data_IF_095617993604
#
_entry.id   IF_095617993604
#
_cell.length_a   1.000
_cell.length_b   1.000
_cell.length_c   1.000
_cell.angle_alpha   90.00
_cell.angle_beta   90.00
_cell.angle_gamma   90.00
#
_symmetry.space_group_name_H-M   'P 1'
#
loop_
_entity.id
_entity.type
_entity.pdbx_description
1 polymer ?
#
# COMPACT_ATOMS: atom_id res chain seq x y z
N UNK A 1 12.57 -24.99 -22.66
CA UNK A 1 11.22 -24.86 -23.19
C UNK A 1 11.13 -24.16 -24.62
N UNK A 2 11.49 -24.55 -25.54
CA UNK A 2 11.66 -24.06 -27.04
C UNK A 2 10.43 -23.37 -27.18
N UNK A 3 10.58 -22.11 -27.70
CA UNK A 3 9.79 -21.17 -28.25
C UNK A 3 8.94 -21.79 -29.60
N UNK A 4 7.73 -22.19 -30.15
CA UNK A 4 7.24 -22.45 -31.45
C UNK A 4 8.04 -22.06 -32.58
N UNK A 5 8.29 -22.82 -33.36
CA UNK A 5 9.41 -22.35 -34.51
C UNK A 5 8.14 -21.14 -35.17
N UNK A 6 9.20 -20.08 -35.60
CA UNK A 6 9.14 -19.54 -36.48
C UNK A 6 7.60 -19.15 -37.75
N UNK A 7 6.72 -19.96 -37.86
CA UNK A 7 5.83 -20.29 -38.84
C UNK A 7 4.17 -20.02 -38.43
N UNK A 8 3.73 -20.32 -37.17
CA UNK A 8 2.65 -19.66 -36.89
C UNK A 8 2.44 -17.97 -35.63
N UNK A 9 3.29 -17.76 -35.93
CA UNK A 9 3.42 -16.10 -35.38
C UNK A 9 3.21 -15.04 -36.36
N UNK A 10 2.19 -15.71 -37.17
CA UNK A 10 1.75 -14.51 -38.58
C UNK A 10 0.03 -14.56 -38.48
N UNK A 11 -0.47 -15.10 -37.02
CA UNK A 11 -2.13 -14.32 -37.09
C UNK A 11 -1.85 -12.77 -37.03
N UNK A 12 -2.74 -12.15 -37.74
CA UNK A 12 -2.88 -10.75 -37.95
C UNK A 12 -3.07 -10.45 -36.16
N UNK A 13 -2.35 -9.31 -35.85
CA UNK A 13 -2.51 -9.11 -34.41
C UNK A 13 -3.80 -8.40 -34.15
N UNK A 14 -5.20 -8.57 -34.38
CA UNK A 14 -6.43 -7.70 -34.38
C UNK A 14 -6.21 -7.03 -32.45
N UNK A 15 -4.68 -6.21 -32.57
CA UNK A 15 -4.61 -5.60 -31.39
C UNK A 15 -5.36 -4.13 -31.20
N UNK A 16 -6.45 -4.15 -32.19
CA UNK A 16 -7.73 -3.16 -32.20
C UNK A 16 -8.74 -3.47 -31.11
N UNK A 17 -8.59 -4.52 -30.24
CA UNK A 17 -9.77 -4.62 -29.85
C UNK A 17 -9.80 -4.84 -27.92
N UNK A 18 -8.94 -4.22 -27.68
CA UNK A 18 -7.59 -4.74 -26.37
C UNK A 18 -7.77 -3.28 -25.82
N UNK A 19 -7.64 -2.44 -25.29
CA UNK A 19 -6.68 -1.03 -24.75
C UNK A 19 -5.91 -1.46 -23.80
N UNK A 20 -4.49 -1.73 -24.39
CA UNK A 20 -2.98 -2.12 -23.18
C UNK A 20 -2.66 -0.54 -22.67
N UNK A 21 -3.55 0.13 -22.77
CA UNK A 21 -2.97 1.71 -21.75
C UNK A 21 -3.50 1.32 -20.29
N UNK A 22 -3.01 0.39 -20.10
CA UNK A 22 -2.70 -0.24 -18.53
C UNK A 22 -1.83 1.08 -17.48
N UNK A 23 -2.18 0.65 -16.32
CA UNK A 23 -1.42 1.78 -15.29
C UNK A 23 0.60 1.31 -15.38
N UNK A 24 1.25 2.14 -15.17
CA UNK A 24 2.21 1.61 -15.91
C UNK A 24 3.30 1.84 -14.33
N UNK A 25 2.96 2.09 -13.00
CA UNK A 25 3.32 2.11 -11.77
C UNK A 25 2.18 2.48 -10.58
N UNK A 26 2.24 2.28 -9.66
CA UNK A 26 1.32 2.35 -8.63
C UNK A 26 0.96 3.97 -8.56
N UNK A 27 1.95 4.96 -8.78
CA UNK A 27 1.24 6.30 -8.26
C UNK A 27 0.36 6.89 -9.71
N UNK A 28 0.38 5.69 -10.66
CA UNK A 28 -0.33 6.12 -12.17
C UNK A 28 -1.70 5.76 -11.91
N UNK A 29 -2.13 4.86 -11.36
CA UNK A 29 -3.51 4.24 -11.46
C UNK A 29 -4.39 5.75 -10.46
N UNK A 30 -5.25 5.16 -10.78
CA UNK A 30 -6.82 5.78 -10.25
C UNK A 30 -7.01 5.88 -8.96
N UNK A 31 -8.00 6.12 -8.18
CA UNK A 31 -8.19 5.85 -6.62
C UNK A 31 -9.42 4.48 -7.13
N UNK A 32 -10.41 4.28 -7.99
CA UNK A 32 -11.03 3.54 -8.16
C UNK A 32 -9.90 2.26 -8.76
N UNK A 33 -9.21 2.58 -9.90
CA UNK A 33 -8.06 1.27 -10.22
C UNK A 33 -7.18 0.15 -8.71
N UNK A 34 -6.89 1.25 -7.81
CA UNK A 34 -6.24 1.42 -6.32
C UNK A 34 -7.48 0.05 -5.75
N UNK A 35 -8.78 0.51 -5.39
CA UNK A 35 -9.51 0.20 -4.59
C UNK A 35 -9.64 -1.63 -5.26
N UNK A 36 -10.04 -1.65 -6.98
CA UNK A 36 -10.21 -2.62 -7.78
C UNK A 36 -8.90 -3.79 -7.04
N UNK A 37 -7.42 -3.37 -7.59
CA UNK A 37 -6.40 -3.78 -6.87
C UNK A 37 -6.58 -4.22 -5.62
N UNK A 38 -6.89 -3.24 -4.66
CA UNK A 38 -6.74 -3.63 -3.03
C UNK A 38 -7.80 -5.24 -3.21
N UNK A 39 -9.42 -5.02 -3.63
CA UNK A 39 -10.22 -6.04 -3.62
C UNK A 39 -9.82 -7.48 -3.97
N UNK A 40 -8.60 -7.31 -5.66
CA UNK A 40 -7.91 -8.47 -6.09
C UNK A 40 -6.84 -9.49 -4.93
N UNK A 41 -6.49 -8.43 -4.42
CA UNK A 41 -4.96 -8.82 -3.42
C UNK A 41 -6.04 -9.72 -2.46
N UNK A 42 -7.11 -9.03 -1.51
CA UNK A 42 -7.53 -9.38 -0.49
C UNK A 42 -8.81 -10.94 -0.52
N UNK A 43 -9.07 -11.02 -1.98
CA UNK A 43 -9.85 -12.27 -2.31
C UNK A 43 -8.63 -13.37 -2.83
N UNK A 44 -7.53 -12.93 -3.60
CA UNK A 44 -6.54 -14.08 -3.01
C UNK A 44 -5.49 -14.22 -1.67
N UNK A 45 -5.67 -13.56 -1.06
CA UNK A 45 -5.25 -13.76 0.44
C UNK A 45 -6.49 -14.62 1.29
N UNK A 46 -7.32 -14.26 1.18
CA UNK A 46 -9.11 -14.92 1.58
C UNK A 46 -8.80 -16.30 0.91
N UNK A 47 -8.57 -16.77 -0.43
CA UNK A 47 -8.63 -17.89 -0.48
C UNK A 47 -7.16 -18.71 -0.46
N UNK A 48 -6.49 -18.27 0.17
CA UNK A 48 -4.75 -18.84 0.40
C UNK A 48 -5.12 -20.11 1.65
N UNK A 49 -5.01 -21.60 0.69
CA UNK A 49 -4.54 -22.44 1.70
C UNK A 49 -3.59 -23.21 1.70
N UNK A 50 -3.48 -24.38 2.64
CA UNK A 50 -2.61 -25.20 2.29
C UNK A 50 -1.59 -26.07 0.75
N UNK A 51 -2.70 -25.47 -0.16
CA UNK A 51 -2.38 -26.43 -1.28
C UNK A 51 -2.42 -25.51 -2.71
N UNK A 52 -3.12 -24.06 -2.06
CA UNK A 52 -3.34 -22.93 -2.88
C UNK A 52 -2.24 -21.58 -2.79
N UNK A 53 -1.46 -21.84 -2.46
CA UNK A 53 -0.51 -20.51 -1.63
C UNK A 53 -0.44 -19.28 -2.42
N UNK A 54 -0.64 -17.84 -1.86
CA UNK A 54 -0.55 -17.02 -2.90
C UNK A 54 0.06 -16.93 -3.34
N UNK A 55 -0.34 -16.26 -4.74
CA UNK A 55 0.15 -16.11 -6.37
C UNK A 55 0.22 -14.64 -6.59
N UNK A 56 1.40 -14.13 -6.94
CA UNK A 56 1.50 -12.62 -7.39
C UNK A 56 0.62 -12.90 -9.30
N UNK A 57 1.36 -13.80 -9.50
CA UNK A 57 0.14 -14.11 -11.15
C UNK A 57 -0.69 -14.25 -11.35
N UNK A 58 -1.24 -14.65 -10.06
CA UNK A 58 -2.94 -14.69 -10.12
C UNK A 58 -3.60 -13.28 -9.70
N UNK A 59 -3.16 -12.31 -8.93
CA UNK A 59 -2.87 -11.01 -8.66
C UNK A 59 -3.13 -10.42 -10.09
N UNK A 60 -1.45 -10.12 -11.22
CA UNK A 60 -1.59 -9.92 -11.73
C UNK A 60 -2.45 -10.35 -12.88
N UNK A 61 -2.92 -11.37 -13.01
CA UNK A 61 -3.80 -11.99 -14.28
C UNK A 61 -5.26 -11.55 -13.51
N UNK A 62 -6.00 -11.90 -12.35
CA UNK A 62 -6.72 -10.86 -12.39
C UNK A 62 -7.15 -9.34 -12.50
N UNK A 63 -6.12 -8.66 -12.07
CA UNK A 63 -6.01 -7.17 -12.58
C UNK A 63 -5.80 -6.94 -14.12
N UNK A 64 -4.96 -7.43 -14.76
CA UNK A 64 -4.98 -7.80 -16.26
C UNK A 64 -6.30 -7.56 -16.88
N UNK A 65 -7.58 -8.36 -16.24
CA UNK A 65 -8.74 -8.44 -16.77
C UNK A 65 -9.57 -7.46 -16.51
N UNK A 66 -9.45 -7.00 -15.30
CA UNK A 66 -10.35 -5.83 -14.57
C UNK A 66 -9.82 -4.51 -14.91
N UNK A 67 -8.24 -4.16 -15.24
CA UNK A 67 -7.65 -3.14 -15.77
C UNK A 67 -7.90 -3.08 -17.15
N UNK A 68 -7.93 -3.54 -18.12
CA UNK A 68 -8.30 -3.94 -19.53
C UNK A 68 -9.91 -3.93 -19.93
N UNK A 69 -10.80 -3.80 -18.75
CA UNK A 69 -12.36 -3.62 -18.80
C UNK A 69 -12.57 -5.53 -19.50
N UNK A 70 -12.08 -6.22 -19.03
CA UNK A 70 -12.48 -7.65 -20.32
C UNK A 70 -13.33 -8.24 -19.00
N UNK A 71 -14.46 -8.81 -19.64
CA UNK A 71 -15.29 -9.82 -18.69
C UNK A 71 -15.02 -10.99 -19.32
N UNK A 72 -14.62 -12.09 -18.17
CA UNK A 72 -14.87 -13.56 -18.90
C UNK A 72 -16.13 -13.61 -19.19
N UNK A 73 -16.20 -14.78 -20.52
CA UNK A 73 -17.54 -15.57 -20.77
C UNK A 73 -17.37 -17.07 -20.66
N UNK A 74 -15.71 -17.52 -20.66
CA UNK A 74 -15.73 -18.63 -20.44
C UNK A 74 -14.20 -19.17 -20.45
N UNK A 75 -13.93 -20.03 -19.37
CA UNK A 75 -12.94 -20.53 -19.31
C UNK A 75 -11.78 -21.31 -20.50
N UNK A 76 -10.70 -21.40 -19.82
CA UNK A 76 -9.67 -22.22 -21.16
C UNK A 76 -10.29 -23.72 -20.80
N UNK A 77 -10.60 -24.94 -22.01
CA UNK A 77 -10.51 -25.91 -21.99
C UNK A 77 -9.11 -26.67 -21.41
N UNK A 78 -8.91 -27.22 -20.57
CA UNK A 78 -7.69 -27.55 -20.38
C UNK A 78 -7.43 -29.09 -20.61
N UNK A 79 -7.66 -29.57 -21.78
CA UNK A 79 -8.03 -31.03 -22.52
C UNK A 79 -7.07 -30.54 -23.86
N UNK A 80 -7.46 -28.91 -24.47
CA UNK A 80 -7.01 -28.67 -25.12
C UNK A 80 -5.20 -28.57 -25.38
N UNK A 81 -4.79 -28.56 -26.44
CA UNK A 81 -3.27 -28.56 -26.32
C UNK A 81 -3.22 -26.81 -25.65
N UNK A 82 -1.83 -26.20 -24.88
CA UNK A 82 -1.61 -25.08 -24.30
C UNK A 82 -1.35 -23.93 -25.28
N UNK A 83 -1.59 -24.43 -26.36
CA UNK A 83 -0.99 -22.90 -27.62
C UNK A 83 -2.49 -22.57 -28.05
N UNK A 84 -4.09 -23.51 -27.68
CA UNK A 84 -4.70 -23.75 -28.41
C UNK A 84 -6.23 -23.18 -27.45
N UNK A 85 -5.84 -23.13 -25.86
CA UNK A 85 -6.24 -22.65 -24.81
C UNK A 85 -6.58 -21.10 -25.05
N UNK A 86 -7.80 -20.33 -24.32
CA UNK A 86 -8.16 -19.18 -24.48
C UNK A 86 -9.15 -19.19 -23.73
N UNK A 87 -8.86 -17.65 -22.89
CA UNK A 87 -10.30 -17.13 -22.03
C UNK A 87 -11.41 -16.95 -23.65
N UNK A 88 -13.00 -17.12 -23.36
CA UNK A 88 -13.68 -16.40 -24.23
C UNK A 88 -13.58 -14.81 -23.04
N UNK A 89 -13.88 -13.92 -24.11
CA UNK A 89 -13.79 -12.57 -23.34
C UNK A 89 -14.26 -11.49 -24.17
N UNK A 90 -15.05 -10.52 -23.51
CA UNK A 90 -15.61 -9.54 -24.02
C UNK A 90 -15.36 -8.12 -23.52
N UNK A 91 -14.89 -6.92 -24.32
CA UNK A 91 -15.03 -5.71 -23.57
C UNK A 91 -16.04 -5.16 -22.86
N UNK A 92 -15.79 -4.74 -21.87
CA UNK A 92 -16.94 -3.80 -20.94
C UNK A 92 -16.69 -2.27 -21.12
N UNK A 93 -17.09 -2.03 -21.71
CA UNK A 93 -17.82 -0.38 -21.59
C UNK A 93 -18.91 0.06 -20.73
N UNK A 94 -19.14 1.37 -20.38
CA UNK A 94 -20.25 2.09 -19.99
C UNK A 94 -21.09 2.36 -20.30
N UNK A 95 -21.41 1.56 -21.60
CA UNK A 95 -22.53 1.92 -22.41
C UNK A 95 -23.39 0.39 -22.26
N UNK A 96 -22.32 -0.37 -22.59
CA UNK A 96 -23.24 -1.61 -22.67
C UNK A 96 -23.82 -2.61 -21.55
N UNK A 97 -23.77 -1.93 -20.34
CA UNK A 97 -24.06 -2.29 -19.26
C UNK A 97 -25.80 -2.13 -19.19
N UNK A 98 -26.49 -1.88 -20.21
CA UNK A 98 -27.70 -1.59 -20.74
C UNK A 98 -28.47 -2.26 -22.05
N UNK A 99 -27.06 -2.55 -22.87
CA UNK A 99 -27.29 -3.10 -24.07
C UNK A 99 -26.38 -3.87 -24.13
N UNK A 100 -25.87 -5.56 -23.91
CA UNK A 100 -24.58 -6.22 -23.97
C UNK A 100 -24.44 -6.26 -25.58
N UNK A 101 -23.35 -5.58 -25.85
CA UNK A 101 -22.70 -5.80 -27.21
C UNK A 101 -22.29 -7.47 -27.29
N UNK A 102 -22.73 -8.12 -28.18
CA UNK A 102 -22.23 -9.83 -28.70
C UNK A 102 -21.05 -9.68 -28.96
N UNK A 103 -20.18 -9.04 -29.21
CA UNK A 103 -18.90 -9.14 -29.63
C UNK A 103 -17.87 -9.80 -28.67
N UNK A 104 -17.41 -10.98 -28.80
CA UNK A 104 -16.58 -11.74 -27.79
C UNK A 104 -16.00 -12.70 -28.65
N UNK A 105 -14.62 -12.60 -28.00
CA UNK A 105 -13.44 -13.06 -28.93
C UNK A 105 -12.59 -13.80 -27.71
N UNK A 106 -11.81 -14.55 -28.26
CA UNK A 106 -11.16 -15.21 -27.97
C UNK A 106 -9.61 -14.34 -27.57
N UNK A 107 -9.17 -14.96 -26.14
CA UNK A 107 -7.83 -14.45 -25.39
C UNK A 107 -7.30 -15.30 -25.39
N UNK A 108 -5.97 -15.85 -25.73
CA UNK A 108 -5.29 -17.08 -25.85
C UNK A 108 -4.14 -17.01 -24.57
N UNK A 109 -3.97 -17.74 -24.06
CA UNK A 109 -2.76 -18.15 -22.50
C UNK A 109 -1.41 -17.45 -22.72
N UNK A 110 -1.07 -18.31 -24.19
CA UNK A 110 0.35 -17.54 -24.20
C UNK A 110 0.56 -16.15 -24.77
N UNK A 111 -0.84 -15.37 -25.57
CA UNK A 111 -0.73 -13.83 -25.29
C UNK A 111 -0.48 -13.25 -23.74
N UNK A 112 -1.95 -13.94 -22.77
CA UNK A 112 -1.52 -13.30 -22.00
C UNK A 112 -0.54 -13.83 -20.73
N UNK A 113 -0.11 -14.72 -21.49
CA UNK A 113 1.46 -14.79 -20.69
C UNK A 113 2.96 -14.49 -21.21
N UNK A 114 2.65 -14.05 -22.53
CA UNK A 114 3.40 -13.24 -23.24
C UNK A 114 3.43 -11.46 -22.54
N UNK A 115 2.45 -10.92 -22.09
CA UNK A 115 2.01 -9.70 -21.79
C UNK A 115 2.26 -9.85 -19.92
N UNK A 116 2.26 -10.83 -19.02
CA UNK A 116 2.65 -10.55 -17.74
C UNK A 116 3.59 -11.21 -17.87
N UNK A 117 4.83 -11.98 -18.64
CA UNK A 117 5.86 -12.30 -18.06
C UNK A 117 7.01 -10.87 -18.15
N UNK A 118 8.03 -11.47 -17.18
CA UNK A 118 9.22 -10.21 -17.13
C UNK A 118 10.02 -9.92 -18.37
N UNK A 119 9.94 -8.72 -18.41
CA UNK A 119 11.10 -8.21 -19.57
C UNK A 119 12.20 -8.75 -19.88
N UNK A 120 13.16 -9.39 -20.91
CA UNK A 120 14.40 -9.49 -20.96
C UNK A 120 15.52 -8.29 -19.70
N UNK A 121 16.14 -9.14 -18.93
CA UNK A 121 17.43 -7.99 -18.10
C UNK A 121 18.82 -7.93 -19.12
N UNK A 122 18.84 -8.45 -20.26
CA UNK A 122 19.53 -7.89 -21.24
C UNK A 122 19.17 -7.48 -22.35
N UNK A 123 20.58 -6.77 -23.29
CA UNK A 123 20.46 -5.69 -24.37
C UNK A 123 20.45 -6.91 -25.03
N UNK A 124 20.86 -8.29 -25.28
CA UNK A 124 20.93 -9.22 -26.10
C UNK A 124 19.82 -9.73 -27.03
N UNK A 125 19.56 -9.34 -27.95
CA UNK A 125 18.48 -9.16 -28.95
C UNK A 125 18.10 -11.07 -29.54
N UNK A 126 19.64 -11.89 -29.29
CA UNK A 126 19.67 -12.70 -29.80
C UNK A 126 19.93 -13.98 -28.52
N UNK A 127 19.71 -13.70 -27.61
CA UNK A 127 19.90 -14.30 -26.08
C UNK A 127 18.23 -15.07 -26.31
N UNK A 128 18.44 -16.45 -25.54
CA UNK A 128 17.82 -17.20 -25.23
C UNK A 128 16.65 -16.59 -24.39
N UNK A 129 17.01 -15.75 -23.47
CA UNK A 129 16.67 -14.91 -22.60
C UNK A 129 15.51 -13.85 -23.19
N UNK A 130 16.05 -12.97 -24.23
CA UNK A 130 15.64 -12.28 -24.97
C UNK A 130 14.21 -12.50 -26.10
N UNK A 131 14.66 -13.63 -26.52
CA UNK A 131 13.91 -14.45 -27.23
C UNK A 131 12.44 -15.04 -26.50
N UNK A 132 12.54 -15.64 -25.20
CA UNK A 132 11.68 -15.90 -24.24
C UNK A 132 10.97 -14.83 -23.49
N UNK A 133 11.30 -13.19 -23.74
CA UNK A 133 10.67 -12.40 -22.81
C UNK A 133 9.63 -12.25 -22.82
N UNK A 134 8.77 -11.61 -21.97
CA UNK A 134 7.62 -11.04 -21.72
C UNK A 134 7.55 -9.35 -21.88
N UNK A 135 6.44 -8.85 -22.34
CA UNK A 135 6.21 -7.39 -22.40
C UNK A 135 6.00 -6.34 -20.76
N UNK A 136 6.06 -7.48 -19.56
CA UNK A 136 5.72 -7.19 -18.00
C UNK A 136 4.95 -6.05 -18.16
N UNK A 137 3.73 -5.80 -18.12
CA UNK A 137 2.97 -4.63 -18.56
C UNK A 137 2.17 -4.53 -17.03
N UNK A 138 2.65 -5.59 -16.21
CA UNK A 138 2.28 -5.73 -15.12
C UNK A 138 3.45 -5.69 -13.86
N UNK A 139 4.66 -5.68 -14.33
CA UNK A 139 5.69 -5.90 -13.48
C UNK A 139 5.81 -4.94 -12.31
N UNK A 140 5.36 -3.75 -12.70
CA UNK A 140 5.90 -2.91 -11.72
C UNK A 140 4.74 -3.21 -10.05
N UNK A 141 3.85 -4.17 -9.95
CA UNK A 141 2.97 -4.90 -8.89
C UNK A 141 3.43 -5.27 -7.90
N UNK A 142 4.95 -5.72 -8.33
CA UNK A 142 5.92 -6.89 -7.77
C UNK A 142 6.98 -5.87 -6.82
N UNK A 143 7.14 -6.03 -5.88
CA UNK A 143 7.29 -5.19 -4.88
C UNK A 143 9.40 -5.15 -5.12
N UNK A 144 9.56 -6.09 -6.03
CA UNK A 144 11.24 -5.86 -6.57
C UNK A 144 11.46 -5.25 -7.62
N UNK A 145 10.85 -4.65 -8.61
CA UNK A 145 10.84 -3.32 -9.15
C UNK A 145 10.91 -1.91 -8.47
N UNK A 146 10.63 -1.42 -7.18
CA UNK A 146 11.09 -0.68 -6.60
C UNK A 146 10.41 0.48 -6.45
N UNK A 147 9.01 0.09 -7.22
CA UNK A 147 7.96 1.16 -7.21
C UNK A 147 6.66 1.00 -6.25
N UNK A 148 6.55 2.25 -5.44
CA UNK A 148 5.65 1.91 -5.12
C UNK A 148 4.59 3.14 -4.56
N UNK A 149 3.60 3.10 -3.93
CA UNK A 149 2.76 3.96 -3.98
C UNK A 149 2.95 4.64 -2.92
N UNK A 150 3.10 6.00 -3.37
CA UNK A 150 3.30 7.58 -2.14
C UNK A 150 2.42 8.54 -1.96
N UNK A 151 1.69 8.67 -3.54
CA UNK A 151 0.66 9.21 -3.68
C UNK A 151 -0.19 8.39 -2.64
N UNK A 152 -1.01 9.58 -1.89
CA UNK A 152 -2.11 9.74 -1.10
C UNK A 152 -3.35 9.68 -2.10
N UNK A 153 -4.61 8.29 -2.23
CA UNK A 153 -5.71 8.63 -2.88
C UNK A 153 -7.03 8.85 -2.87
N UNK A 154 -6.86 9.65 -1.26
CA UNK A 154 -8.06 10.23 -0.83
C UNK A 154 -7.70 11.52 0.02
N UNK A 155 -7.73 12.19 -0.86
CA UNK A 155 -7.35 14.08 -0.72
C UNK A 155 -8.46 14.42 0.51
N UNK A 156 -9.83 14.15 0.17
CA UNK A 156 -10.69 13.98 1.08
C UNK A 156 -12.15 13.05 1.25
N UNK A 157 -12.16 13.04 2.81
CA UNK A 157 -13.37 12.28 2.94
C UNK A 157 -14.38 12.65 3.69
N UNK A 158 -15.44 12.42 3.75
CA UNK A 158 -16.61 12.87 4.62
C UNK A 158 -17.37 11.90 4.91
N UNK A 159 -17.21 11.73 7.11
CA UNK A 159 -17.46 10.44 7.54
C UNK A 159 -18.92 10.95 8.88
N UNK A 160 -19.64 10.36 9.47
CA UNK A 160 -19.91 10.56 10.28
C UNK A 160 -19.48 9.53 11.45
N UNK A 161 -19.84 9.67 12.62
CA UNK A 161 -19.45 8.57 13.71
C UNK A 161 -20.09 7.46 14.23
N UNK A 162 -19.32 6.88 14.46
CA UNK A 162 -20.52 5.37 14.51
C UNK A 162 -21.60 5.45 15.16
N UNK A 163 -22.50 5.34 15.31
CA UNK A 163 -24.06 5.18 15.80
C UNK A 163 -24.54 6.55 15.89
N UNK A 164 -24.50 7.33 14.96
CA UNK A 164 -24.77 8.68 14.90
C UNK A 164 -26.38 8.60 14.17
N UNK A 165 -27.01 9.06 14.28
CA UNK A 165 -27.93 8.97 13.38
C UNK A 165 -28.38 9.28 11.95
N UNK A 166 -29.27 9.21 11.23
CA UNK A 166 -29.46 9.85 9.74
C UNK A 166 -29.20 10.95 9.70
N UNK A 167 -29.72 11.87 10.55
CA UNK A 167 -29.17 13.31 10.52
C UNK A 167 -28.17 13.71 10.83
N UNK A 168 -27.31 12.88 11.64
CA UNK A 168 -25.93 13.55 12.15
C UNK A 168 -24.93 14.04 11.07
N UNK A 169 -24.77 15.16 11.17
CA UNK A 169 -23.68 15.75 10.22
C UNK A 169 -22.52 15.06 10.27
N UNK A 170 -21.96 15.08 8.80
CA UNK A 170 -20.74 14.50 8.66
C UNK A 170 -19.31 15.40 8.92
N UNK A 171 -18.66 15.31 9.27
CA UNK A 171 -16.79 15.67 9.56
C UNK A 171 -16.09 15.35 8.14
N UNK A 172 -15.62 16.46 7.94
CA UNK A 172 -14.58 16.18 6.81
C UNK A 172 -13.19 16.18 7.51
N UNK A 173 -12.62 15.52 6.74
CA UNK A 173 -11.29 15.28 7.08
C UNK A 173 -10.13 15.16 5.51
N UNK A 174 -8.96 15.92 6.17
CA UNK A 174 -7.70 15.62 4.84
C UNK A 174 -6.92 14.59 5.11
N UNK A 175 -6.77 14.10 3.66
CA UNK A 175 -5.67 12.85 3.53
C UNK A 175 -4.07 13.62 3.79
N UNK A 176 -3.22 12.78 4.14
CA UNK A 176 -1.57 13.07 3.92
C UNK A 176 -1.77 13.87 2.45
N UNK A 177 -0.72 14.75 2.61
CA UNK A 177 -0.05 15.11 0.80
C UNK A 177 1.07 14.02 0.78
N UNK A 178 1.34 14.04 -1.06
CA UNK A 178 2.53 13.30 -1.15
C UNK A 178 3.95 13.18 -0.51
N UNK A 179 3.99 12.42 -0.04
CA UNK A 179 6.00 12.04 0.79
C UNK A 179 5.72 13.09 2.36
N UNK A 180 4.18 12.56 2.80
CA UNK A 180 3.75 13.11 4.01
C UNK A 180 4.11 14.52 4.61
N UNK A 181 4.03 15.67 3.12
CA UNK A 181 4.45 16.89 2.86
C UNK A 181 3.30 17.61 4.19
N UNK A 182 3.30 18.46 5.21
CA UNK A 182 2.52 18.58 6.66
C UNK A 182 2.60 18.31 7.31
N UNK A 183 3.43 16.44 7.65
CA UNK A 183 3.49 15.37 9.02
C UNK A 183 4.45 16.09 9.61
N UNK A 184 3.44 16.56 10.87
CA UNK A 184 4.35 16.76 12.47
C UNK A 184 5.50 15.43 12.58
N UNK A 185 6.49 15.95 13.09
CA UNK A 185 7.19 14.88 14.26
C UNK A 185 5.87 13.94 14.74
N UNK A 186 5.41 14.41 15.67
CA UNK A 186 4.69 13.84 16.65
C UNK A 186 3.35 13.13 15.79
N UNK A 187 2.80 13.51 14.58
CA UNK A 187 1.91 12.64 13.94
C UNK A 187 2.24 11.63 13.09
N UNK A 188 3.66 11.79 12.52
CA UNK A 188 4.83 10.80 12.08
C UNK A 188 4.72 9.42 13.04
N UNK A 189 5.11 9.54 14.76
CA UNK A 189 5.29 8.64 15.60
C UNK A 189 3.77 7.79 15.48
N UNK A 190 3.05 8.83 16.18
CA UNK A 190 1.68 8.38 16.15
C UNK A 190 1.28 6.97 15.34
N UNK A 191 1.43 7.86 14.36
CA UNK A 191 0.76 6.95 13.24
C UNK A 191 1.91 5.53 12.55
N UNK A 192 3.19 5.69 13.26
CA UNK A 192 4.47 4.82 12.84
C UNK A 192 3.77 3.17 14.39
N UNK A 193 3.18 3.80 15.56
CA UNK A 193 3.16 3.16 16.84
C UNK A 193 1.83 2.86 16.84
N UNK A 194 0.44 3.29 15.95
CA UNK A 194 -0.45 2.79 15.67
C UNK A 194 -0.55 1.95 14.56
N UNK A 195 0.32 1.97 13.62
CA UNK A 195 0.32 0.97 12.37
C UNK A 195 1.02 -0.21 13.27
N UNK A 196 2.01 -0.30 13.99
CA UNK A 196 2.59 -1.01 14.90
C UNK A 196 1.61 -2.05 15.51
N UNK A 197 0.52 -1.61 16.45
CA UNK A 197 -0.02 -1.51 17.01
C UNK A 197 -1.45 -2.36 16.60
N UNK A 198 -1.70 -2.16 15.43
CA UNK A 198 -2.63 -2.37 14.32
C UNK A 198 -1.91 -4.19 13.53
N UNK A 199 -0.96 -4.06 13.20
CA UNK A 199 0.15 -5.20 12.69
C UNK A 199 -0.11 -6.53 13.41
N UNK A 200 0.45 -6.22 15.02
CA UNK A 200 0.45 -6.92 16.45
C UNK A 200 -0.86 -7.51 16.64
N UNK A 201 -1.86 -6.27 16.61
CA UNK A 201 -3.30 -7.17 17.04
C UNK A 201 -3.85 -8.14 15.58
N UNK A 202 -3.36 -7.52 14.64
CA UNK A 202 -4.37 -8.47 13.42
C UNK A 202 -3.39 -9.88 13.14
N UNK A 203 -2.45 -10.07 13.61
CA UNK A 203 -1.36 -11.08 13.30
C UNK A 203 -1.45 -12.08 14.59
N UNK A 204 -2.09 -11.41 15.32
CA UNK A 204 -2.44 -12.01 16.62
C UNK A 204 -3.85 -12.72 16.77
N UNK A 205 -4.98 -11.76 15.97
CA UNK A 205 -6.49 -12.63 15.07
C UNK A 205 -6.38 -13.35 14.28
N UNK A 206 -5.43 -13.42 13.81
CA UNK A 206 -5.04 -14.81 12.25
C UNK A 206 -4.64 -15.72 12.76
N UNK A 207 -3.77 -15.75 14.21
CA UNK A 207 -3.29 -16.93 14.72
C UNK A 207 -4.33 -17.54 15.95
N UNK A 208 -5.29 -16.43 16.37
CA UNK A 208 -6.49 -17.03 17.29
C UNK A 208 -7.27 -17.79 16.42
N UNK A 209 -7.89 -17.23 15.24
CA UNK A 209 -8.87 -18.13 14.29
C UNK A 209 -7.96 -19.83 13.49
N UNK A 210 -6.70 -19.47 13.13
CA UNK A 210 -5.94 -20.80 13.04
C UNK A 210 -5.79 -21.91 14.07
N UNK A 211 -5.67 -21.62 15.12
CA UNK A 211 -5.26 -22.13 16.15
C UNK A 211 -6.61 -23.27 16.94
N UNK A 212 -7.96 -22.51 16.44
CA UNK A 212 -9.40 -23.17 16.74
C UNK A 212 -9.25 -23.19 18.41
N UNK A 213 -8.57 -22.69 19.46
CA UNK A 213 -8.99 -22.80 20.69
C UNK A 213 -9.52 -21.71 21.59
N UNK A 214 -9.84 -20.90 20.79
CA UNK A 214 -10.39 -19.66 21.40
C UNK A 214 -12.00 -19.63 21.02
N UNK A 215 -12.38 -18.98 22.47
CA UNK A 215 -14.37 -18.72 21.99
C UNK A 215 -14.47 -17.98 21.09
N UNK A 216 -15.56 -17.79 20.27
CA UNK A 216 -16.25 -17.37 19.56
C UNK A 216 -15.97 -15.34 19.96
N UNK A 217 -16.63 -15.32 20.97
CA UNK A 217 -16.33 -14.17 22.03
C UNK A 217 -14.61 -13.48 22.40
N UNK A 218 -13.83 -14.48 22.75
CA UNK A 218 -12.70 -13.82 22.70
C UNK A 218 -11.91 -13.69 21.05
N UNK A 219 -12.12 -14.42 19.85
CA UNK A 219 -12.03 -13.64 18.46
C UNK A 219 -12.55 -12.34 18.12
N UNK A 220 -14.12 -12.34 19.03
CA UNK A 220 -14.69 -11.02 18.47
C UNK A 220 -14.26 -10.08 19.20
N UNK A 221 -14.15 -10.12 20.41
CA UNK A 221 -13.08 -9.19 21.13
C UNK A 221 -11.71 -8.56 20.95
N UNK A 222 -10.83 -9.67 20.25
CA UNK A 222 -9.72 -9.12 19.32
C UNK A 222 -9.87 -8.52 17.99
N UNK A 223 -11.07 -9.06 17.08
CA UNK A 223 -11.46 -8.71 15.89
C UNK A 223 -11.76 -7.09 16.20
N UNK A 224 -12.36 -6.48 17.40
CA UNK A 224 -12.92 -5.05 17.88
C UNK A 224 -12.05 -4.56 18.24
N UNK A 225 -10.66 -4.91 18.80
CA UNK A 225 -9.43 -4.51 19.18
C UNK A 225 -8.54 -4.07 17.44
N UNK A 226 -9.02 -4.84 16.77
CA UNK A 226 -8.07 -5.04 15.38
C UNK A 226 -8.71 -3.57 15.06
N UNK A 227 -9.89 -3.76 15.03
CA UNK A 227 -10.81 -2.49 14.09
C UNK A 227 -10.87 -0.67 15.02
N UNK A 228 -10.89 -0.92 16.22
CA UNK A 228 -10.41 0.01 16.91
C UNK A 228 -8.67 0.65 16.66
N UNK A 229 -7.52 -0.18 16.65
CA UNK A 229 -6.38 0.16 16.10
C UNK A 229 -6.58 1.23 14.88
N UNK A 230 -6.84 0.17 13.94
CA UNK A 230 -7.28 0.40 12.14
C UNK A 230 -7.78 2.16 12.75
N UNK A 231 -8.79 2.18 13.28
CA UNK A 231 -9.97 3.56 13.17
C UNK A 231 -8.85 4.50 14.07
N UNK A 232 -8.16 4.23 14.93
CA UNK A 232 -6.85 5.01 15.73
C UNK A 232 -5.75 5.32 14.77
N UNK A 233 -5.36 4.67 13.88
CA UNK A 233 -4.43 4.88 12.62
C UNK A 233 -5.12 5.94 12.01
N UNK A 234 -6.21 5.71 11.19
CA UNK A 234 -6.97 6.22 10.58
C UNK A 234 -6.85 7.59 10.64
N UNK A 235 -7.79 7.83 11.97
CA UNK A 235 -7.90 9.04 12.73
C UNK A 235 -6.63 9.84 13.00
N UNK A 236 -5.47 9.28 12.97
CA UNK A 236 -4.15 10.15 13.13
C UNK A 236 -3.41 10.86 11.86
N UNK A 237 -3.58 10.03 10.53
CA UNK A 237 -3.40 10.10 9.43
C UNK A 237 -4.57 11.38 8.53
N UNK A 238 -5.60 11.31 8.64
CA UNK A 238 -6.89 12.33 8.12
C UNK A 238 -6.86 13.48 9.00
N UNK A 239 -6.55 14.49 9.12
CA UNK A 239 -6.97 15.84 9.58
C UNK A 239 -7.70 16.22 9.84
N UNK A 240 -8.66 16.32 10.60
CA UNK A 240 -10.15 17.04 11.08
C UNK A 240 -9.95 18.32 10.68
N UNK A 241 -10.76 18.70 10.62
CA UNK A 241 -10.82 20.97 10.25
C UNK A 241 -10.74 21.43 11.90
N UNK A 242 -9.56 21.58 12.38
CA UNK A 242 -9.95 22.29 13.59
C UNK A 242 -9.21 23.96 13.49
N UNK A 243 -9.69 24.49 14.37
CA UNK A 243 -9.53 26.18 14.59
C UNK A 243 -8.16 26.59 15.02
N UNK A 244 -7.11 26.58 14.38
CA UNK A 244 -5.86 27.01 14.47
C UNK A 244 -5.53 29.10 14.39
N UNK A 245 -4.37 28.92 15.24
CA UNK A 245 -3.61 30.31 14.83
C UNK A 245 -3.19 30.46 13.64
N UNK A 246 -3.43 31.22 12.62
CA UNK A 246 -2.11 31.47 11.75
C UNK A 246 -1.29 32.17 11.84
N UNK A 247 0.11 31.91 11.87
CA UNK A 247 1.39 32.06 12.62
C UNK A 247 1.76 33.51 11.15
N UNK A 248 0.74 33.74 9.96
CA UNK A 248 1.47 34.64 9.61
C UNK A 248 0.36 35.85 9.65
N UNK A 249 -1.13 35.76 9.89
CA UNK A 249 -2.02 36.46 10.15
C UNK A 249 -2.22 37.17 11.49
N UNK A 250 -2.09 36.15 12.49
CA UNK A 250 -2.05 36.41 13.66
C UNK A 250 -3.66 35.90 14.07
N UNK A 251 -4.59 35.73 13.30
CA UNK A 251 -6.18 35.43 12.97
C UNK A 251 -6.15 33.92 13.24
N UNK A 252 -7.36 33.63 14.35
CA UNK A 252 -7.80 32.29 14.26
C UNK A 252 -8.98 31.96 13.09
N UNK A 253 -7.81 31.05 12.63
CA UNK A 253 -8.79 30.41 10.93
C UNK A 253 -8.77 28.68 11.12
N UNK A 254 -10.19 28.10 10.14
CA UNK A 254 -10.31 27.10 10.42
C UNK A 254 -9.43 26.42 9.32
N UNK A 255 -9.03 24.94 9.45
CA UNK A 255 -8.63 24.22 8.51
C UNK A 255 -8.16 22.54 8.79
N UNK A 256 -7.26 22.34 8.23
CA UNK A 256 -6.96 21.09 8.14
C UNK A 256 -5.36 20.77 8.66
N UNK A 257 -5.68 20.58 9.69
CA UNK A 257 -4.53 20.41 11.11
C UNK A 257 -4.29 19.11 12.15
N UNK A 258 -3.81 18.67 12.07
CA UNK A 258 -2.97 17.47 13.16
C UNK A 258 -3.13 18.20 14.35
N UNK A 259 -4.13 18.14 15.25
CA UNK A 259 -4.30 17.79 16.68
C UNK A 259 -3.88 16.60 17.79
N UNK A 260 -3.00 16.65 18.64
CA UNK A 260 -2.62 15.40 19.41
C UNK A 260 -3.28 14.64 19.65
N UNK A 261 -5.09 15.16 20.10
CA UNK A 261 -5.99 14.72 20.59
C UNK A 261 -6.56 13.63 19.49
N UNK A 262 -6.25 13.94 18.45
CA UNK A 262 -7.48 13.33 17.41
C UNK A 262 -7.47 11.91 16.95
N UNK A 263 -6.22 11.23 17.74
CA UNK A 263 -5.92 9.57 17.66
C UNK A 263 -7.59 9.03 18.21
N UNK A 264 -7.77 9.65 19.77
CA UNK A 264 -9.09 9.54 20.00
C UNK A 264 -10.39 9.93 20.04
N UNK A 265 -10.37 10.90 20.02
CA UNK A 265 -11.73 11.89 19.55
C UNK A 265 -11.91 11.88 18.14
N UNK A 266 -11.53 11.79 17.10
CA UNK A 266 -12.00 10.73 15.79
C UNK A 266 -12.21 9.72 15.22
N UNK A 267 -11.18 8.76 16.07
CA UNK A 267 -11.16 6.91 15.76
C UNK A 267 -12.59 6.56 15.62
N UNK A 268 -13.59 6.98 16.27
CA UNK A 268 -15.23 6.68 15.67
C UNK A 268 -15.88 7.32 14.69
N UNK A 269 -15.01 8.25 14.03
CA UNK A 269 -15.85 8.29 12.92
C UNK A 269 -14.66 7.41 11.76
N UNK A 270 -14.05 6.90 12.22
CA UNK A 270 -13.24 5.63 11.04
C UNK A 270 -13.46 4.25 11.26
N UNK A 271 -14.70 3.77 12.61
CA UNK A 271 -14.98 2.69 12.41
C UNK A 271 -16.22 2.31 11.62
N UNK A 272 -15.46 0.62 11.33
CA UNK A 272 -16.07 0.29 9.25
C UNK A 272 -15.93 1.17 8.48
N UNK A 273 -14.69 1.66 8.43
CA UNK A 273 -14.21 1.93 7.32
C UNK A 273 -13.88 0.62 6.01
N UNK A 274 -14.08 0.92 4.94
CA UNK A 274 -13.99 0.09 3.58
C UNK A 274 -12.56 -1.18 3.84
N UNK A 275 -13.00 -2.15 3.47
CA UNK A 275 -11.64 -2.81 3.50
C UNK A 275 -10.56 -2.63 2.59
N UNK A 276 -11.40 -2.17 1.41
CA UNK A 276 -10.82 -2.32 -0.21
C UNK A 276 -9.70 -0.83 0.15
N UNK A 277 -10.40 0.14 0.61
CA UNK A 277 -10.09 1.87 1.09
C UNK A 277 -8.51 1.37 1.90
N UNK A 278 -8.78 0.59 3.12
CA UNK A 278 -7.94 0.51 4.34
C UNK A 278 -6.79 -0.64 3.53
N UNK A 279 -6.83 -1.21 2.56
CA UNK A 279 -5.63 -2.09 1.54
C UNK A 279 -5.11 -1.26 0.80
N UNK A 280 -5.37 -0.42 0.34
CA UNK A 280 -5.32 0.66 -0.31
C UNK A 280 -3.70 2.01 0.57
N UNK A 281 -4.71 2.13 1.64
CA UNK A 281 -4.26 3.12 2.61
C UNK A 281 -2.48 2.09 3.57
N UNK A 282 -2.90 0.68 3.54
CA UNK A 282 -1.29 -0.12 3.63
C UNK A 282 -0.25 -0.42 2.41
N UNK A 283 -1.08 -0.16 1.17
CA UNK A 283 0.24 0.00 0.32
C UNK A 283 0.64 1.43 0.46
N UNK A 284 -0.16 2.41 0.64
CA UNK A 284 0.78 3.55 0.51
C UNK A 284 1.65 3.93 1.88
N UNK A 285 1.31 3.36 2.60
CA UNK A 285 2.03 3.66 4.29
C UNK A 285 2.87 2.62 4.13
N UNK A 286 3.27 1.37 2.87
CA UNK A 286 4.43 0.65 3.21
C UNK A 286 5.37 1.36 2.08
N UNK A 287 4.29 1.91 1.21
CA UNK A 287 5.19 2.24 0.13
C UNK A 287 6.27 3.36 0.97
N UNK A 288 5.55 4.43 1.06
CA UNK A 288 6.00 5.67 1.84
C UNK A 288 7.24 5.12 2.91
N UNK A 289 7.27 4.26 3.42
CA UNK A 289 8.15 3.90 4.98
C UNK A 289 9.04 2.92 3.82
N UNK A 290 9.18 2.99 2.72
CA UNK A 290 10.16 1.78 2.31
C UNK A 290 10.77 3.03 1.35
N UNK A 291 10.28 4.19 1.12
CA UNK A 291 11.09 5.18 0.12
C UNK A 291 11.65 5.94 1.60
N UNK A 292 10.93 6.54 2.92
CA UNK A 292 12.19 6.73 3.92
C UNK A 292 13.11 5.84 4.64
N UNK A 293 12.96 4.79 4.52
CA UNK A 293 14.38 3.87 4.68
C UNK A 293 14.94 3.92 4.03
N UNK A 294 15.02 3.82 2.61
CA UNK A 294 15.90 4.13 1.58
C UNK A 294 16.86 5.44 1.53
N UNK A 295 16.47 6.67 2.05
CA UNK A 295 16.25 7.93 2.33
C UNK A 295 17.31 8.27 3.81
N UNK A 296 16.92 7.35 4.62
CA UNK A 296 17.30 7.15 5.97
C UNK A 296 17.61 6.46 6.55
N UNK A 297 18.62 5.62 5.79
CA UNK A 297 19.18 4.11 6.03
C UNK A 297 19.77 3.85 7.21
N UNK A 298 20.60 4.88 8.26
CA UNK A 298 20.71 4.77 9.45
C UNK A 298 20.00 4.49 10.60
N UNK A 299 18.28 5.55 10.06
CA UNK A 299 17.41 5.63 11.13
C UNK A 299 16.65 4.03 11.19
N UNK A 300 16.21 3.96 10.09
CA UNK A 300 15.75 2.80 10.01
C UNK A 300 16.64 1.00 10.06
N UNK A 301 17.73 1.17 10.06
CA UNK A 301 18.48 -0.19 10.16
C UNK A 301 18.38 -0.58 11.46
N UNK A 302 17.85 -1.81 11.71
CA UNK A 302 17.26 -2.97 12.17
C UNK A 302 18.95 -3.37 12.80
N UNK A 303 19.45 -2.68 14.46
CA UNK A 303 20.25 -3.25 14.35
C UNK A 303 20.24 -4.72 14.84
N UNK A 304 21.30 -5.70 14.39
CA UNK A 304 21.49 -6.88 15.15
C UNK A 304 22.15 -6.71 16.33
N UNK A 305 21.68 -6.46 17.71
CA UNK A 305 21.69 -6.17 18.92
C UNK A 305 22.67 -7.91 19.37
N UNK A 306 23.51 -8.44 19.08
CA UNK A 306 24.11 -9.93 19.83
C UNK A 306 24.18 -10.10 21.42
N UNK A 307 23.74 -9.30 22.16
CA UNK A 307 23.71 -9.08 23.50
C UNK A 307 22.85 -7.92 24.42
N UNK A 308 22.75 -6.95 23.51
CA UNK A 308 21.16 -6.18 24.37
C UNK A 308 20.39 -6.03 23.41
N UNK A 309 19.30 -5.45 24.35
CA UNK A 309 17.62 -5.77 23.77
C UNK A 309 17.86 -4.33 22.77
N UNK A 310 17.18 -4.97 21.36
CA UNK A 310 16.98 -3.50 20.66
C UNK A 310 16.95 -2.81 20.78
N UNK A 311 16.95 -1.74 20.64
CA UNK A 311 16.84 -0.14 21.02
C UNK A 311 14.91 -0.23 21.07
N UNK A 312 14.23 0.02 22.33
CA UNK A 312 12.80 0.58 21.52
C UNK A 312 12.92 1.86 21.36
N UNK A 313 12.30 1.63 19.86
CA UNK A 313 11.79 2.92 19.08
C UNK A 313 11.60 4.38 20.06
N UNK A 314 10.81 3.79 21.69
CA UNK A 314 11.16 4.78 22.67
C UNK A 314 12.34 4.62 23.14
N UNK A 315 13.04 4.25 23.03
CA UNK A 315 14.94 4.75 23.69
C UNK A 315 15.43 5.88 22.55
N UNK A 316 15.15 5.35 21.17
CA UNK A 316 15.61 5.90 19.98
C UNK A 316 14.96 7.19 20.24
N UNK A 317 13.98 7.44 20.40
CA UNK A 317 13.01 8.76 20.83
C UNK A 317 13.85 9.78 22.37
N UNK A 318 13.75 8.96 23.45
CA UNK A 318 14.14 9.99 24.57
C UNK A 318 15.77 10.00 24.14
N UNK A 319 16.49 9.51 23.08
CA UNK A 319 17.76 9.87 23.05
C UNK A 319 17.75 10.92 22.31
N UNK A 320 17.27 11.09 20.79
CA UNK A 320 16.53 11.63 20.18
C UNK A 320 16.22 13.02 20.39
N UNK A 321 15.38 13.33 21.07
CA UNK A 321 14.18 14.50 22.42
C UNK A 321 15.43 15.02 23.18
N UNK A 322 15.95 14.20 23.69
CA UNK A 322 17.55 14.57 24.57
C UNK A 322 18.82 15.10 24.09
N UNK A 323 18.83 14.36 22.63
CA UNK A 323 19.86 15.50 21.65
C UNK A 323 19.20 16.50 21.14
N UNK A 324 18.07 16.65 20.43
CA UNK A 324 17.52 18.00 20.31
C UNK A 324 17.75 19.18 20.92
N UNK A 325 17.33 18.20 22.58
CA UNK A 325 17.30 19.32 23.28
C UNK A 325 18.26 19.87 23.92
N UNK A 326 19.34 19.08 23.86
CA UNK A 326 20.60 19.37 24.72
C UNK A 326 21.15 20.12 23.17
N UNK A 327 21.03 20.25 21.99
CA UNK A 327 22.29 20.60 20.81
C UNK A 327 21.47 21.73 19.88
N UNK A 328 20.33 21.89 20.03
CA UNK A 328 19.44 23.08 18.87
C UNK A 328 18.51 23.44 20.32
N UNK A 329 18.61 23.49 21.70
CA UNK A 329 18.14 24.13 22.63
C UNK A 329 16.30 24.11 22.18
N UNK A 330 15.96 23.18 21.48
CA UNK A 330 14.35 23.24 21.40
C UNK A 330 13.59 21.98 22.46
N UNK A 331 12.49 22.87 22.69
CA UNK A 331 11.53 22.33 23.97
C UNK A 331 10.89 20.94 23.03
N UNK A 332 10.60 20.11 23.91
CA UNK A 332 9.65 18.79 23.68
C UNK A 332 8.44 18.90 22.32
N UNK A 333 8.09 20.00 23.06
CA UNK A 333 6.63 20.68 22.00
C UNK A 333 6.95 21.43 20.89
N UNK A 334 8.38 21.93 20.89
CA UNK A 334 9.11 22.33 19.51
C UNK A 334 8.98 21.31 18.27
N UNK A 335 10.24 20.52 18.99
CA UNK A 335 10.32 19.20 18.29
C UNK A 335 9.13 18.47 18.02
N UNK A 336 7.84 18.17 18.66
CA UNK A 336 6.84 18.04 17.82
C UNK A 336 6.08 18.38 16.91
N UNK A 337 6.18 20.11 17.06
CA UNK A 337 5.57 20.11 15.85
C UNK A 337 6.78 20.16 14.89
N UNK A 338 7.93 20.43 14.61
CA UNK A 338 8.71 20.28 13.59
C UNK A 338 8.36 19.25 12.56
N UNK A 339 8.63 19.57 11.39
CA UNK A 339 8.70 18.06 10.08
C UNK A 339 9.05 16.74 10.27
N UNK A 340 8.40 16.39 10.25
CA UNK A 340 8.98 14.95 10.93
C UNK A 340 10.54 14.51 9.57
N UNK A 341 10.77 15.17 8.23
CA UNK A 341 12.00 15.20 7.27
C UNK A 341 13.19 15.68 8.07
N UNK A 342 12.71 17.05 8.83
CA UNK A 342 13.89 17.71 9.07
C UNK A 342 14.54 16.74 10.12
N UNK A 343 13.73 16.35 11.38
CA UNK A 343 13.74 15.70 12.65
C UNK A 343 14.38 13.82 12.28
N UNK A 344 14.00 13.32 10.79
CA UNK A 344 14.85 12.34 10.23
C UNK A 344 15.82 12.60 9.78
N UNK A 345 16.38 13.75 9.34
CA UNK A 345 17.61 14.31 8.74
C UNK A 345 18.74 14.52 9.99
N UNK A 346 18.18 15.44 10.92
CA UNK A 346 19.11 15.45 12.04
C UNK A 346 19.41 13.81 12.60
N UNK A 347 18.62 12.68 12.52
CA UNK A 347 18.62 11.07 13.04
C UNK A 347 19.57 10.64 12.34
N UNK A 348 19.75 10.69 11.20
CA UNK A 348 20.63 10.16 10.55
C UNK A 348 21.81 10.72 10.03
N UNK A 349 21.91 11.63 10.93
CA UNK A 349 23.24 12.53 10.78
C UNK A 349 23.53 12.04 12.21
N UNK A 350 22.90 12.00 12.83
CA UNK A 350 23.46 11.53 14.41
C UNK A 350 23.96 9.78 14.51
N UNK A 351 22.95 9.15 14.16
CA UNK A 351 23.21 8.12 13.91
C UNK A 351 24.65 7.69 13.00
N UNK A 352 24.52 8.41 11.97
CA UNK A 352 26.07 7.87 11.13
C UNK A 352 27.07 8.26 12.02
N UNK A 353 27.33 9.35 12.89
CA UNK A 353 28.08 10.39 13.30
C UNK A 353 28.37 8.87 14.44
N UNK A 354 27.34 8.18 15.48
CA UNK A 354 27.87 7.57 16.34
C UNK A 354 28.10 6.13 15.54
N UNK A 355 27.94 5.58 14.83
CA UNK A 355 28.83 4.36 14.17
C UNK A 355 29.94 4.68 13.62
N UNK A 356 30.18 5.82 13.35
CA UNK A 356 31.81 6.34 12.93
C UNK A 356 32.76 6.31 14.30
N UNK A 357 32.02 6.50 15.53
CA UNK A 357 32.75 6.70 16.62
C UNK A 357 33.17 5.30 17.29
N UNK A 358 31.55 4.33 17.15
CA UNK A 358 31.97 3.23 17.73
C UNK A 358 32.60 2.25 16.93
N UNK A 359 32.99 2.67 15.11
CA UNK A 359 34.19 2.26 14.69
C UNK A 359 35.57 2.75 15.17
N UNK A 360 35.98 3.85 15.78
CA UNK A 360 36.64 4.31 16.61
C UNK A 360 37.50 3.78 17.44
N UNK A 361 35.86 3.37 18.56
CA UNK A 361 36.27 2.77 19.60
C UNK A 361 36.83 1.34 19.73
N UNK A 362 36.39 0.38 18.55
CA UNK A 362 36.22 -0.79 18.16
C UNK A 362 37.94 -0.95 17.55
N UNK A 363 38.66 -0.15 17.32
CA UNK A 363 39.79 -0.06 16.79
C UNK A 363 40.95 0.14 17.99
#
# INVERSE_FOLDING_TARGET
MALPTGSKMQAPFDSRRIDLNLPKHWNGCSREQLEIIADIFRDQVEREDRYHPFSMENVKLAAFFLLANLEILAYPDTRLPQDEQFYLCRVVTPADKNHPTDDSFPLYLWQINYWLSPKAKTDNKQSAEYIAHGADILGWMDSKNGMFLTWFPYDEISRKKQGAGIFAKKKRFRGPRTDLDGFSWAQYRFASDMMGTYTQLSNSLIKMQQMKKFTPEQIEKQAKNVELAKAMFLAVIFNGEVKYLDANSGLVRKGFHYDSLQCTENADYFKGFPENQWQVILFWWTGTMHVLSKRFPHVFKVQPTKKQKPSAPLEIYTATTATMQKYAGLTEDQVNNQSYSLVLEHLERLSKENEEMEKMRRK
#
